data_IF_276496323200
#
_entry.id   IF_276496323200
#
_cell.length_a   1.000
_cell.length_b   1.000
_cell.length_c   1.000
_cell.angle_alpha   90.00
_cell.angle_beta   90.00
_cell.angle_gamma   90.00
#
_symmetry.space_group_name_H-M   'P 1'
#
loop_
_entity.id
_entity.type
_entity.pdbx_description
1 polymer ?
#
# COMPACT_ATOMS: atom_id res chain seq x y z
N UNK A 1 -0.81 -4.22 3.97
CA UNK A 1 0.14 -4.77 5.64
C UNK A 1 1.35 -4.79 5.34
N UNK A 2 2.15 -5.20 6.27
CA UNK A 2 3.41 -4.87 7.18
C UNK A 2 4.46 -5.93 6.72
N UNK A 3 4.26 -6.95 6.10
CA UNK A 3 5.37 -7.65 5.55
C UNK A 3 4.70 -8.58 4.55
N UNK A 4 5.90 -9.24 3.75
CA UNK A 4 5.24 -10.48 3.01
C UNK A 4 5.28 -11.58 3.86
N UNK A 5 6.18 -11.74 4.68
CA UNK A 5 5.69 -12.92 5.96
C UNK A 5 4.19 -13.20 6.49
N UNK A 6 4.19 -11.70 6.73
CA UNK A 6 2.67 -11.80 7.38
C UNK A 6 1.22 -12.10 6.09
N UNK A 7 1.75 -11.79 5.05
CA UNK A 7 0.54 -12.15 4.21
C UNK A 7 0.34 -13.90 3.95
N UNK A 8 2.02 -14.52 3.47
CA UNK A 8 1.90 -15.59 3.94
C UNK A 8 1.41 -16.82 4.77
N UNK A 9 1.67 -15.68 6.11
CA UNK A 9 1.18 -16.66 7.33
C UNK A 9 -0.52 -16.34 7.35
N UNK A 10 -1.07 -15.54 6.34
CA UNK A 10 -2.84 -15.82 6.45
C UNK A 10 -2.84 -16.38 5.78
N UNK A 11 -2.49 -16.95 4.57
CA UNK A 11 -2.83 -18.32 3.65
C UNK A 11 -2.40 -19.36 4.35
N UNK A 12 -1.52 -19.79 5.22
CA UNK A 12 -0.93 -20.92 5.41
C UNK A 12 -2.08 -20.81 6.92
N UNK A 13 -2.55 -19.79 7.41
CA UNK A 13 -3.29 -20.29 8.73
C UNK A 13 -5.08 -20.63 8.19
N UNK A 14 -5.23 -19.85 6.58
CA UNK A 14 -6.26 -20.13 6.05
C UNK A 14 -6.42 -21.52 5.86
N UNK A 15 -5.63 -22.05 5.24
CA UNK A 15 -5.12 -23.60 4.68
C UNK A 15 -5.24 -24.87 6.15
N UNK A 16 -4.56 -24.56 6.90
CA UNK A 16 -4.54 -25.09 8.63
C UNK A 16 -5.82 -25.32 8.76
N UNK A 17 -6.93 -24.16 9.10
CA UNK A 17 -8.06 -24.73 9.65
C UNK A 17 -8.88 -24.51 8.68
N UNK A 18 -9.07 -24.39 7.43
CA UNK A 18 -9.76 -24.75 6.11
C UNK A 18 -11.33 -23.61 6.50
N UNK A 19 -10.64 -22.33 7.64
CA UNK A 19 -11.63 -21.48 7.52
C UNK A 19 -11.02 -20.44 6.98
N UNK A 20 -12.03 -19.27 6.31
CA UNK A 20 -11.49 -18.49 5.46
C UNK A 20 -11.02 -17.22 6.56
N UNK A 21 -9.86 -17.54 6.41
CA UNK A 21 -9.43 -16.16 6.71
C UNK A 21 -8.97 -14.89 5.71
N UNK A 22 -9.47 -13.21 5.90
CA UNK A 22 -9.33 -12.41 5.42
C UNK A 22 -9.03 -11.39 6.13
N UNK A 23 -8.30 -10.19 5.22
CA UNK A 23 -8.24 -9.28 5.44
C UNK A 23 -8.82 -8.15 4.69
N UNK A 24 -9.19 -6.93 5.06
CA UNK A 24 -10.10 -6.12 4.59
C UNK A 24 -9.96 -5.75 3.09
N UNK A 25 -8.45 -6.28 2.40
CA UNK A 25 -8.34 -6.29 0.78
C UNK A 25 -9.18 -7.23 0.09
N UNK A 26 -9.35 -8.48 0.68
CA UNK A 26 -9.66 -9.56 0.41
C UNK A 26 -11.07 -9.06 0.39
N UNK A 27 -11.53 -9.25 1.48
CA UNK A 27 -12.80 -8.89 1.78
C UNK A 27 -13.89 -8.21 0.79
N UNK A 28 -12.99 -6.70 0.51
CA UNK A 28 -13.25 -6.03 -0.78
C UNK A 28 -13.06 -6.10 -2.20
N UNK A 29 -12.37 -7.40 -2.06
CA UNK A 29 -12.13 -8.03 -3.59
C UNK A 29 -11.08 -7.29 -4.08
N UNK A 30 -9.95 -6.18 -3.32
CA UNK A 30 -9.06 -5.63 -3.85
C UNK A 30 -7.87 -6.52 -3.79
N UNK A 31 -6.63 -5.71 -4.80
CA UNK A 31 -5.30 -6.63 -4.18
C UNK A 31 -4.64 -6.11 -3.17
N UNK A 32 -4.03 -7.29 -1.93
CA UNK A 32 -3.14 -6.97 -1.15
C UNK A 32 -1.71 -5.92 -1.10
N UNK A 33 -2.26 -4.72 -0.78
CA UNK A 33 -1.34 -3.76 -1.09
C UNK A 33 -0.27 -3.70 0.47
N UNK A 34 0.75 -3.69 0.09
CA UNK A 34 2.34 -4.21 0.88
C UNK A 34 2.69 -3.01 1.00
N UNK A 35 1.86 -1.77 1.67
CA UNK A 35 2.44 -0.28 1.64
C UNK A 35 3.16 -0.15 2.79
N UNK A 36 3.56 -0.80 4.00
CA UNK A 36 4.45 -0.93 4.94
C UNK A 36 5.91 -1.48 4.81
N UNK A 37 5.68 -2.63 4.35
CA UNK A 37 6.65 -3.27 3.91
C UNK A 37 7.46 -2.91 2.88
N UNK A 38 6.88 -2.15 1.45
CA UNK A 38 7.30 -1.45 0.64
C UNK A 38 7.30 -0.05 0.95
N UNK A 39 7.63 0.81 1.87
CA UNK A 39 8.04 1.81 2.12
C UNK A 39 9.33 2.23 1.32
N UNK A 40 10.50 1.99 1.82
CA UNK A 40 11.54 2.02 0.97
C UNK A 40 11.88 2.17 0.19
N UNK A 41 11.42 1.12 -0.88
CA UNK A 41 11.10 1.03 -2.47
C UNK A 41 10.02 2.25 -3.08
N UNK A 42 8.78 2.13 -2.08
CA UNK A 42 7.46 3.61 -2.47
C UNK A 42 8.53 4.92 -2.12
N UNK A 43 9.35 5.31 -1.38
CA UNK A 43 10.06 6.48 -1.23
C UNK A 43 11.01 6.94 -2.15
N UNK A 44 11.10 5.60 -2.84
CA UNK A 44 12.77 5.58 -3.75
C UNK A 44 12.10 5.82 -5.55
N UNK A 45 10.62 5.05 -5.80
CA UNK A 45 10.46 5.50 -6.55
C UNK A 45 9.09 6.51 -7.03
N UNK A 46 8.54 6.95 -5.77
CA UNK A 46 7.71 8.40 -5.82
C UNK A 46 8.00 9.30 -4.32
N UNK A 47 9.18 9.99 -4.67
CA UNK A 47 9.89 10.14 -3.72
C UNK A 47 9.05 11.40 -3.56
N UNK A 48 9.43 11.46 -1.51
CA UNK A 48 8.42 13.49 -1.72
C UNK A 48 9.59 14.44 -1.44
N UNK A 49 9.10 15.39 -2.34
CA UNK A 49 9.78 16.57 -2.37
C UNK A 49 10.16 16.99 -0.95
N UNK A 50 11.07 17.91 -0.57
CA UNK A 50 11.88 18.98 0.25
C UNK A 50 10.73 19.97 0.12
N UNK A 51 10.15 20.32 1.63
CA UNK A 51 8.97 20.99 1.89
C UNK A 51 7.81 20.90 1.29
N UNK A 52 7.94 19.13 1.12
CA UNK A 52 6.00 19.27 0.40
C UNK A 52 5.40 19.18 1.75
N UNK A 53 5.70 18.85 2.82
CA UNK A 53 4.65 18.39 3.84
C UNK A 53 4.10 19.79 4.58
N UNK A 54 4.78 20.71 4.67
CA UNK A 54 4.68 22.61 5.00
C UNK A 54 3.61 23.09 3.74
N UNK A 55 3.63 22.62 2.17
CA UNK A 55 3.39 23.18 1.15
C UNK A 55 1.52 22.98 1.54
N UNK A 56 1.60 21.22 1.63
CA UNK A 56 0.69 20.52 1.86
C UNK A 56 -0.34 21.18 3.12
N UNK A 57 0.19 21.44 4.16
CA UNK A 57 -0.17 22.06 4.98
C UNK A 57 -1.13 23.24 5.12
N UNK A 58 -0.45 24.38 4.03
CA UNK A 58 -0.51 25.51 3.58
C UNK A 58 -2.18 25.23 2.73
N UNK A 59 -2.14 24.30 1.90
CA UNK A 59 -2.95 23.96 0.75
C UNK A 59 -2.82 24.10 0.29
N UNK A 60 -0.92 24.47 -0.51
CA UNK A 60 -0.68 24.94 -1.82
C UNK A 60 -0.95 24.04 -2.65
N UNK A 61 -0.56 22.47 -2.44
CA UNK A 61 -0.42 21.33 -3.03
C UNK A 61 -1.45 20.12 -2.73
N UNK A 62 -1.64 19.62 -3.07
CA UNK A 62 -2.57 17.76 -3.40
C UNK A 62 -1.74 16.82 -3.60
N UNK A 63 -2.38 15.55 -3.04
CA UNK A 63 -2.27 14.45 -3.10
C UNK A 63 -2.06 14.08 -4.77
N UNK A 64 -2.67 14.65 -5.69
CA UNK A 64 -2.78 14.25 -6.87
C UNK A 64 -2.06 13.45 -7.56
N UNK A 65 -0.62 14.11 -7.18
CA UNK A 65 0.80 13.59 -7.70
C UNK A 65 1.34 11.94 -7.46
N UNK A 66 0.07 11.62 -6.29
CA UNK A 66 0.62 10.18 -6.08
C UNK A 66 -0.90 9.07 -5.95
N UNK A 67 -1.73 9.76 -6.56
CA UNK A 67 -2.99 8.98 -7.31
C UNK A 67 -2.63 7.49 -7.82
N UNK A 68 -3.24 6.34 -7.41
CA UNK A 68 -2.95 4.88 -8.20
C UNK A 68 -3.17 5.22 -9.64
N UNK A 69 -3.78 6.30 -10.11
CA UNK A 69 -4.06 6.53 -11.78
C UNK A 69 -2.76 6.73 -12.34
N UNK A 70 -2.14 7.91 -11.80
CA UNK A 70 -0.83 7.92 -12.61
C UNK A 70 0.49 7.26 -12.38
N UNK A 71 0.51 6.39 -11.65
CA UNK A 71 1.67 5.56 -11.57
C UNK A 71 1.40 4.33 -12.02
N UNK A 72 0.27 3.44 -12.37
CA UNK A 72 -0.36 1.82 -12.44
C UNK A 72 -0.50 1.59 -14.15
N UNK A 73 -0.51 2.83 -14.74
CA UNK A 73 -0.78 2.59 -16.35
C UNK A 73 0.87 1.61 -17.39
N UNK A 74 1.61 1.68 -16.28
CA UNK A 74 2.95 0.46 -16.89
C UNK A 74 3.11 -0.34 -16.75
N UNK A 75 1.69 -1.52 -16.99
CA UNK A 75 2.14 -2.73 -16.14
C UNK A 75 2.70 -3.83 -17.39
#
# INVERSE_FOLDING_TARGET
MRSESGCRWFDDLASETGHKVMCGADFMGRDRLLLESWRDRMYREMPVPEGWHDAYTRGEIDIDAYEPGHFLADG
#
